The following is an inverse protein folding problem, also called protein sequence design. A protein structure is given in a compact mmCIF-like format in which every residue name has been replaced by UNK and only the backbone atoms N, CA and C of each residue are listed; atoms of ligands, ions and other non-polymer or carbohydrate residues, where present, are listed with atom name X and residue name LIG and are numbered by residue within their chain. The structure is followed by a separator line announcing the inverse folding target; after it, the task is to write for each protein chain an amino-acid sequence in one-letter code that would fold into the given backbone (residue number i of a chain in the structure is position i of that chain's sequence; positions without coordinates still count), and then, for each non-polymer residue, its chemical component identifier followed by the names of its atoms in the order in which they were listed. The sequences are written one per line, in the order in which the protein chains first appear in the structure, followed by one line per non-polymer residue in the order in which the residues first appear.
data_IF_955669576872
#
_entry.id   IF_955669576872
#
_cell.length_a   1.000
_cell.length_b   1.000
_cell.length_c   1.000
_cell.angle_alpha   90.00
_cell.angle_beta   90.00
_cell.angle_gamma   90.00
#
_symmetry.space_group_name_H-M   'P 1'
#
loop_
_entity.id
_entity.type
_entity.pdbx_description
1 polymer ?
#
# COMPACT_ATOMS: atom_id res chain seq x y z
N UNK A 1 8.73 16.93 12.50
CA UNK A 1 8.53 15.21 12.28
C UNK A 1 8.28 14.13 13.29
N UNK A 2 9.43 14.11 13.93
CA UNK A 2 9.47 13.09 14.96
C UNK A 2 8.29 13.75 16.16
N UNK A 3 7.83 14.84 16.52
CA UNK A 3 6.36 15.46 17.42
C UNK A 3 5.41 14.54 16.59
N UNK A 4 5.26 15.06 15.09
CA UNK A 4 4.02 14.32 14.66
C UNK A 4 4.06 13.09 14.74
N UNK A 5 4.58 12.42 14.36
CA UNK A 5 4.93 10.67 14.79
C UNK A 5 4.57 10.20 16.25
N UNK A 6 5.45 10.59 17.25
CA UNK A 6 4.56 10.35 18.28
C UNK A 6 3.25 10.55 18.56
N UNK A 7 3.00 11.43 17.95
CA UNK A 7 1.17 11.94 18.19
C UNK A 7 -0.01 11.22 16.86
N UNK A 8 0.85 9.94 16.37
CA UNK A 8 0.75 8.97 15.48
C UNK A 8 -0.30 9.73 14.16
N UNK A 9 0.65 10.74 13.40
CA UNK A 9 -0.09 11.85 12.24
C UNK A 9 0.09 11.39 10.94
N UNK A 10 1.20 10.19 11.03
CA UNK A 10 1.65 9.62 9.86
C UNK A 10 1.11 7.68 10.10
N UNK A 11 1.36 7.13 8.74
CA UNK A 11 0.76 6.04 8.69
C UNK A 11 1.99 5.46 8.36
N UNK A 12 2.39 5.79 7.94
CA UNK A 12 4.08 5.07 7.76
C UNK A 12 5.35 6.44 8.28
N UNK A 13 6.75 5.61 8.45
CA UNK A 13 7.50 7.02 8.30
C UNK A 13 8.86 5.86 8.60
N UNK A 14 9.80 6.21 8.04
CA UNK A 14 11.17 5.81 8.09
C UNK A 14 12.32 6.90 7.37
N UNK A 15 13.49 6.43 7.66
CA UNK A 15 14.80 7.20 7.40
C UNK A 15 15.77 6.65 6.63
N UNK A 16 16.05 7.16 5.33
CA UNK A 16 16.92 7.11 4.34
C UNK A 16 17.60 8.20 3.95
N UNK A 17 19.24 7.69 4.15
CA UNK A 17 20.11 8.83 3.47
C UNK A 17 20.01 9.97 4.84
N UNK A 18 19.83 10.30 5.35
CA UNK A 18 19.85 10.71 6.74
C UNK A 18 18.23 11.84 6.89
N UNK A 19 17.75 11.60 5.58
CA UNK A 19 16.00 12.09 6.16
C UNK A 19 15.23 11.41 6.51
N UNK A 20 14.68 11.62 6.74
CA UNK A 20 13.20 11.26 7.35
C UNK A 20 11.91 10.89 6.49
N UNK A 21 11.42 10.73 6.35
CA UNK A 21 10.64 10.11 4.94
C UNK A 21 8.93 9.28 5.66
N UNK A 22 8.52 9.77 5.29
CA UNK A 22 6.61 9.53 5.77
C UNK A 22 5.58 9.67 4.91
N UNK A 23 3.85 9.05 4.96
CA UNK A 23 2.78 9.46 4.31
C UNK A 23 2.54 9.79 5.64
N UNK A 24 1.82 11.01 5.49
CA UNK A 24 0.68 11.84 6.64
C UNK A 24 -0.31 11.69 6.45
N UNK A 25 -1.10 11.34 7.43
CA UNK A 25 -2.66 10.86 7.31
C UNK A 25 -3.06 12.12 7.07
N UNK A 26 -2.63 13.29 7.00
CA UNK A 26 -3.90 14.82 7.21
C UNK A 26 -3.59 14.61 5.15
N UNK A 27 -2.17 14.48 4.86
CA UNK A 27 -2.64 14.34 3.11
C UNK A 27 -3.66 13.28 2.67
N UNK A 28 -3.83 12.53 3.41
CA UNK A 28 -4.75 11.40 2.75
C UNK A 28 -6.49 11.78 2.83
N UNK A 29 -6.19 12.88 3.98
CA UNK A 29 -7.45 13.58 4.34
C UNK A 29 -7.92 14.46 3.43
N UNK A 30 -6.67 15.31 2.67
CA UNK A 30 -6.35 16.16 2.18
C UNK A 30 -7.03 15.98 0.37
N UNK A 31 -6.71 14.83 0.26
CA UNK A 31 -6.87 14.28 -1.14
C UNK A 31 -8.48 13.75 -1.32
N UNK A 32 -8.89 13.49 -0.03
CA UNK A 32 -10.51 12.93 -0.14
C UNK A 32 -11.55 14.56 -0.15
N UNK A 33 -10.98 15.21 0.58
CA UNK A 33 -11.85 16.73 0.68
C UNK A 33 -11.70 17.22 -0.69
N UNK A 34 -10.77 17.22 -1.66
CA UNK A 34 -10.29 17.34 -3.43
C UNK A 34 -11.57 16.38 -3.88
N UNK A 35 -11.75 15.55 -3.48
CA UNK A 35 -13.06 14.78 -4.41
C UNK A 35 -12.28 13.96 -5.16
N UNK A 36 -10.83 13.74 -5.01
CA UNK A 36 -10.12 12.43 -5.07
C UNK A 36 -9.48 11.35 -4.64
N UNK A 37 -9.21 9.88 -4.93
CA UNK A 37 -9.06 8.68 -4.10
C UNK A 37 -7.48 8.78 -4.34
N UNK A 38 -6.61 8.59 -2.91
CA UNK A 38 -5.47 8.18 -2.84
C UNK A 38 -4.95 7.22 -3.13
N UNK A 39 -3.82 6.96 -4.15
CA UNK A 39 -3.41 5.73 -4.29
C UNK A 39 -2.57 5.30 -3.41
N UNK A 40 -2.40 4.04 -2.69
CA UNK A 40 -1.39 3.91 -1.79
C UNK A 40 -0.41 2.62 -1.73
N UNK A 41 0.42 2.88 -1.84
CA UNK A 41 1.61 1.76 -1.72
C UNK A 41 1.94 1.98 -0.13
N UNK A 42 1.89 0.93 0.64
CA UNK A 42 2.07 1.11 2.15
C UNK A 42 1.84 -0.79 2.58
N UNK A 43 2.33 -0.87 3.52
CA UNK A 43 2.81 -2.48 4.13
C UNK A 43 1.33 -2.77 5.02
N UNK A 44 1.46 -3.87 4.58
CA UNK A 44 -0.04 -4.56 5.31
C UNK A 44 -0.48 -3.87 6.36
N UNK A 45 0.59 -3.81 7.44
CA UNK A 45 0.46 -3.39 9.04
C UNK A 45 -0.39 -1.60 9.23
N UNK A 46 -0.18 -0.77 7.91
CA UNK A 46 -0.79 0.43 7.44
C UNK A 46 -2.43 0.13 7.75
N UNK A 47 -2.70 -1.18 7.38
CA UNK A 47 -4.23 -1.11 7.25
C UNK A 47 -5.18 -0.97 8.19
N UNK A 48 -4.76 -1.21 9.36
CA UNK A 48 -4.99 -1.12 10.72
C UNK A 48 -5.77 0.28 11.04
N UNK A 49 -4.95 1.23 10.77
CA UNK A 49 -5.29 2.36 10.64
C UNK A 49 -6.20 2.33 9.81
N UNK A 50 -6.04 2.83 8.62
CA UNK A 50 -7.05 2.69 7.28
C UNK A 50 -8.29 1.92 6.94
N UNK A 51 -8.56 0.91 8.08
CA UNK A 51 -9.50 0.30 8.08
C UNK A 51 -10.66 1.01 8.98
N UNK A 52 -10.81 2.43 9.16
CA UNK A 52 -11.65 3.26 9.73
C UNK A 52 -12.81 3.99 8.76
N UNK A 53 -14.03 4.17 9.63
CA UNK A 53 -14.93 5.10 8.76
C UNK A 53 -14.35 5.99 7.95
N UNK A 54 -12.91 7.05 8.48
CA UNK A 54 -13.06 7.75 7.59
C UNK A 54 -11.57 8.09 6.51
N UNK A 55 -11.35 6.86 6.21
CA UNK A 55 -10.59 6.36 5.16
C UNK A 55 -11.37 5.05 4.53
N UNK A 56 -12.01 4.00 5.06
CA UNK A 56 -12.88 3.21 4.45
C UNK A 56 -11.87 2.85 2.84
N UNK A 57 -10.87 2.12 3.09
CA UNK A 57 -10.11 1.81 1.64
C UNK A 57 -10.50 1.05 1.26
N UNK A 58 -10.54 0.43 -0.07
CA UNK A 58 -10.63 -0.29 -1.28
C UNK A 58 -9.06 -1.39 -1.34
N UNK A 59 -9.47 -2.40 -0.90
CA UNK A 59 -7.71 -2.69 -0.75
C UNK A 59 -7.64 -3.82 -2.14
N UNK A 60 -6.58 -3.87 -2.61
CA UNK A 60 -6.26 -4.83 -3.77
C UNK A 60 -5.37 -5.66 -3.24
N UNK A 61 -5.39 -6.99 -3.45
CA UNK A 61 -4.24 -8.23 -3.02
C UNK A 61 -4.08 -8.64 -4.17
N UNK A 62 -2.53 -8.31 -5.04
CA UNK A 62 -2.27 -9.23 -5.94
C UNK A 62 -1.65 -10.25 -5.79
N UNK A 63 -1.93 -11.34 -5.39
CA UNK A 63 -1.45 -12.73 -5.29
C UNK A 63 -0.05 -13.09 -6.48
N UNK A 64 0.77 -14.05 -6.15
CA UNK A 64 1.64 -15.12 -6.96
C UNK A 64 0.09 -15.77 -7.83
N UNK A 65 0.64 -16.01 -8.93
CA UNK A 65 -0.56 -17.30 -9.52
C UNK A 65 0.13 -18.45 -8.93
N UNK A 66 -0.63 -19.43 -9.18
CA UNK A 66 -0.35 -20.90 -8.43
C UNK A 66 0.67 -21.65 -9.25
N UNK A 67 1.78 -21.79 -8.61
CA UNK A 67 2.62 -22.87 -9.44
C UNK A 67 2.85 -23.86 -10.22
N UNK A 68 1.64 -24.70 -10.15
CA UNK A 68 0.75 -25.65 -10.87
C UNK A 68 0.34 -25.35 -11.80
N UNK A 69 -0.07 -23.95 -12.12
CA UNK A 69 -0.82 -23.13 -13.23
C UNK A 69 0.04 -22.63 -14.42
N UNK A 70 1.14 -22.52 -14.29
CA UNK A 70 2.67 -22.20 -14.69
C UNK A 70 3.37 -23.34 -15.57
N UNK A 71 2.72 -24.67 -14.83
CA UNK A 71 3.72 -25.69 -15.47
C UNK A 71 2.96 -26.68 -16.74
N UNK A 72 2.10 -26.06 -16.91
CA UNK A 72 1.06 -26.62 -17.77
C UNK A 72 0.98 -26.06 -19.10
N UNK A 73 1.73 -24.83 -19.44
CA UNK A 73 2.04 -24.35 -20.71
C UNK A 73 3.52 -24.60 -21.75
N UNK A 74 4.36 -25.35 -20.76
CA UNK A 74 5.31 -25.61 -21.16
C UNK A 74 5.87 -26.63 -21.96
N UNK A 75 4.64 -27.45 -22.04
CA UNK A 75 4.58 -28.85 -22.68
C UNK A 75 3.90 -29.02 -23.96
N UNK A 76 3.90 -28.12 -24.88
CA UNK A 76 3.75 -28.82 -26.57
C UNK A 76 4.19 -28.50 -27.57
N UNK A 77 5.48 -27.28 -27.56
CA UNK A 77 5.97 -26.76 -28.65
C UNK A 77 6.98 -27.76 -29.55
N UNK A 78 6.88 -28.95 -29.21
CA UNK A 78 8.35 -29.88 -29.99
C UNK A 78 8.03 -31.50 -30.62
N UNK A 79 6.72 -30.76 -31.31
CA UNK A 79 6.32 -31.99 -31.84
C UNK A 79 5.76 -31.42 -33.68
N UNK A 80 6.52 -31.46 -34.39
CA UNK A 80 6.64 -31.47 -35.92
C UNK A 80 8.32 -31.68 -36.36
#
# INVERSE_FOLDING_TARGET
MMHEIKNNHYLEYGTHENACYGTKLETIRNIHQNNRMAILDVEPQALKVLRSAEFAPFVVYIAAPDVQATSLEEVNLHDS
#
